data_IF_002994723229
#
_entry.id   IF_002994723229
#
_cell.length_a   1.000
_cell.length_b   1.000
_cell.length_c   1.000
_cell.angle_alpha   90.00
_cell.angle_beta   90.00
_cell.angle_gamma   90.00
#
_symmetry.space_group_name_H-M   'P 1'
#
loop_
_entity.id
_entity.type
_entity.pdbx_description
1 polymer ?
#
# COMPACT_ATOMS: atom_id res chain seq x y z
N UNK A 1 -15.57 -1.74 -18.74
CA UNK A 1 -14.99 -0.08 -18.43
C UNK A 1 -13.93 0.26 -18.83
N UNK A 2 -13.16 1.15 -19.24
CA UNK A 2 -12.41 1.48 -18.43
C UNK A 2 -11.56 2.31 -17.49
N UNK A 3 -10.54 2.49 -16.83
CA UNK A 3 -10.45 3.75 -15.73
C UNK A 3 -11.41 4.87 -16.18
N UNK A 4 -10.37 6.13 -14.92
CA UNK A 4 -10.95 7.38 -15.05
C UNK A 4 -10.12 7.71 -16.21
N UNK A 5 -10.72 9.68 -16.78
CA UNK A 5 -9.77 10.13 -17.84
C UNK A 5 -8.46 10.64 -17.42
N UNK A 6 -8.68 10.56 -15.95
CA UNK A 6 -7.53 10.82 -15.21
C UNK A 6 -5.80 9.90 -14.82
N UNK A 7 -6.07 8.70 -15.61
CA UNK A 7 -5.11 7.54 -15.13
C UNK A 7 -4.84 6.66 -16.45
N UNK A 8 -4.34 7.48 -17.36
CA UNK A 8 -3.55 6.86 -18.39
C UNK A 8 -3.27 5.61 -18.30
N UNK A 9 -3.35 4.87 -18.95
CA UNK A 9 -2.64 3.30 -18.80
C UNK A 9 -3.01 3.15 -17.70
N UNK A 10 -3.96 3.36 -16.56
CA UNK A 10 -3.90 2.45 -15.56
C UNK A 10 -2.92 2.67 -14.78
N UNK A 11 -2.14 3.02 -14.23
CA UNK A 11 -0.68 3.03 -13.64
C UNK A 11 -1.18 3.26 -12.11
N UNK A 12 -1.91 3.80 -12.00
CA UNK A 12 -2.27 4.61 -10.56
C UNK A 12 -3.25 3.24 -10.11
N UNK A 13 -3.89 3.26 -8.71
CA UNK A 13 -4.58 2.80 -7.82
C UNK A 13 -5.95 3.28 -8.10
N UNK A 14 -6.47 3.06 -8.74
CA UNK A 14 -8.31 3.49 -8.95
C UNK A 14 -9.08 2.41 -8.17
N UNK A 15 -9.10 2.36 -6.57
CA UNK A 15 -10.24 1.79 -5.81
C UNK A 15 -11.54 2.54 -5.94
N UNK A 16 -12.41 1.40 -6.73
CA UNK A 16 -14.13 1.99 -6.53
C UNK A 16 -14.42 0.88 -5.64
N UNK A 17 -15.06 1.69 -4.25
CA UNK A 17 -15.80 0.86 -3.57
C UNK A 17 -17.34 0.35 -3.85
N UNK A 18 -17.35 -1.14 -3.63
CA UNK A 18 -18.44 -1.26 -3.94
C UNK A 18 -19.67 -2.33 -3.03
N UNK A 19 -18.91 -1.84 -2.06
CA UNK A 19 -19.14 -2.44 -0.46
C UNK A 19 -21.75 -2.68 -0.45
N UNK A 20 -21.69 -1.29 -0.91
CA UNK A 20 -23.31 -1.29 -0.97
C UNK A 20 -24.10 -2.42 -1.59
N UNK A 21 -23.43 -2.23 -2.85
CA UNK A 21 -23.48 -3.40 -4.06
C UNK A 21 -23.72 -4.67 -3.80
N UNK A 22 -22.28 -4.83 -3.46
CA UNK A 22 -22.25 -6.19 -2.75
C UNK A 22 -22.78 -6.81 -1.37
N UNK A 23 -23.40 -6.18 -0.81
CA UNK A 23 -24.48 -6.41 0.75
C UNK A 23 -25.91 -6.34 -0.49
N UNK A 24 -26.44 -5.83 -1.36
CA UNK A 24 -27.34 -5.43 -1.76
C UNK A 24 -27.93 -6.87 -3.06
N UNK A 25 -26.70 -7.07 -3.53
CA UNK A 25 -26.40 -8.13 -4.17
C UNK A 25 -26.54 -9.27 -3.61
N UNK A 26 -26.22 -9.64 -3.09
CA UNK A 26 -26.17 -11.00 -1.96
C UNK A 26 -27.51 -11.25 -1.42
N UNK A 27 -28.30 -10.24 -0.91
CA UNK A 27 -29.56 -10.20 -0.11
C UNK A 27 -30.13 -10.59 -1.30
N UNK A 28 -30.55 -9.89 -2.70
CA UNK A 28 -31.30 -9.97 -3.29
C UNK A 28 -31.14 -11.66 -4.11
N UNK A 29 -29.60 -12.03 -3.91
CA UNK A 29 -29.60 -13.42 -4.46
C UNK A 29 -29.99 -14.63 -3.39
N UNK A 30 -29.85 -14.24 -2.31
CA UNK A 30 -30.50 -15.25 -1.53
C UNK A 30 -31.67 -15.56 -1.33
N UNK A 31 -32.56 -14.02 -1.01
CA UNK A 31 -34.11 -13.58 -0.67
C UNK A 31 -34.55 -14.54 -2.22
N UNK A 32 -34.34 -14.75 -3.50
CA UNK A 32 -34.85 -14.95 -4.47
C UNK A 32 -34.37 -16.82 -4.43
N UNK A 33 -33.38 -17.44 -3.86
CA UNK A 33 -32.92 -18.43 -3.89
C UNK A 33 -34.32 -19.32 -3.23
N UNK A 34 -34.93 -20.67 -3.99
CA UNK A 34 -35.91 -21.03 -3.87
C UNK A 34 -35.47 -22.65 -3.65
N UNK A 35 -35.34 -22.97 -3.07
CA UNK A 35 -35.33 -25.25 -3.13
C UNK A 35 -36.16 -25.28 -2.81
N UNK A 36 -36.63 -26.44 -3.79
CA UNK A 36 -38.16 -27.40 -3.70
C UNK A 36 -37.42 -28.88 -3.51
N UNK A 37 -38.14 -29.73 -2.51
CA UNK A 37 -37.32 -30.71 -2.71
C UNK A 37 -38.00 -31.47 -1.74
N UNK A 38 -38.60 -32.72 -1.86
CA UNK A 38 -39.54 -33.73 -0.97
C UNK A 38 -40.96 -33.21 -0.81
N UNK A 39 -41.16 -32.60 -1.15
CA UNK A 39 -43.09 -31.82 -1.25
C UNK A 39 -42.45 -30.36 -0.10
N UNK A 40 -41.83 -30.03 -0.22
CA UNK A 40 -40.82 -28.55 0.80
C UNK A 40 -40.27 -27.68 0.06
N UNK A 41 -40.46 -26.50 0.70
CA UNK A 41 -40.11 -25.48 -0.06
C UNK A 41 -39.40 -24.74 1.33
N UNK A 42 -37.94 -24.71 0.75
CA UNK A 42 -37.25 -23.87 1.62
C UNK A 42 -36.63 -22.01 1.40
N UNK A 43 -36.70 -21.33 2.07
CA UNK A 43 -36.41 -19.62 1.56
C UNK A 43 -35.43 -19.31 2.44
N UNK A 44 -35.06 -17.99 2.59
CA UNK A 44 -33.86 -17.25 3.63
C UNK A 44 -34.57 -16.24 3.69
N UNK A 45 -34.48 -15.74 5.03
CA UNK A 45 -34.78 -14.21 5.45
C UNK A 45 -33.74 -13.21 6.29
N UNK A 46 -34.07 -12.10 6.80
CA UNK A 46 -33.29 -12.10 7.91
C UNK A 46 -32.41 -11.77 8.09
N UNK A 47 -31.60 -11.01 6.51
CA UNK A 47 -29.75 -10.97 6.52
C UNK A 47 -28.92 -9.92 7.43
N UNK A 48 -28.38 -10.58 7.82
CA UNK A 48 -27.52 -9.80 8.67
C UNK A 48 -25.81 -10.01 7.69
N UNK A 49 -25.75 -8.50 6.85
CA UNK A 49 -24.35 -9.04 5.97
C UNK A 49 -23.62 -7.43 5.89
N UNK A 50 -22.37 -8.28 6.94
CA UNK A 50 -21.30 -7.07 7.34
C UNK A 50 -19.83 -7.84 7.14
N UNK A 51 -19.14 -6.70 6.53
CA UNK A 51 -17.71 -6.90 5.24
C UNK A 51 -17.96 -5.96 4.41
N UNK A 52 -16.64 -5.98 3.27
CA UNK A 52 -16.42 -5.01 2.50
C UNK A 52 -16.16 -5.41 0.78
N UNK A 53 -16.71 -4.96 0.03
CA UNK A 53 -15.87 -4.92 -1.40
C UNK A 53 -15.89 -4.02 -2.38
N UNK A 54 -14.35 -3.96 -2.92
CA UNK A 54 -13.64 -2.90 -3.42
C UNK A 54 -13.05 -3.72 -5.11
N UNK A 55 -13.56 -2.47 -5.73
CA UNK A 55 -12.48 -3.08 -6.95
C UNK A 55 -11.47 -1.81 -7.45
N UNK A 56 -10.12 -2.33 -8.02
CA UNK A 56 -9.11 -2.20 -8.21
C UNK A 56 -8.64 -1.82 -10.06
N UNK A 57 -8.41 -1.20 -10.21
CA UNK A 57 -7.53 -1.03 -11.33
C UNK A 57 -6.50 -0.81 -11.47
N UNK A 58 -5.52 -1.81 -11.74
CA UNK A 58 -3.70 -1.75 -11.64
C UNK A 58 -3.02 -2.13 -13.33
N UNK A 59 -2.32 -1.64 -13.86
CA UNK A 59 -1.67 -2.15 -15.32
C UNK A 59 -2.64 -2.54 -16.04
N UNK A 60 -3.67 -2.33 -16.13
CA UNK A 60 -4.96 -2.56 -17.16
C UNK A 60 -5.85 -3.49 -16.70
N UNK A 61 -5.21 -4.19 -15.10
CA UNK A 61 -6.04 -5.69 -15.16
C UNK A 61 -7.08 -5.07 -13.80
N UNK A 62 -8.03 -5.66 -13.57
CA UNK A 62 -9.13 -5.24 -12.76
C UNK A 62 -8.77 -6.31 -11.44
N UNK A 63 -8.28 -6.38 -10.00
CA UNK A 63 -8.36 -6.48 -9.34
C UNK A 63 -9.43 -6.33 -8.04
N UNK A 64 -9.99 -7.44 -7.39
CA UNK A 64 -11.34 -7.01 -7.07
C UNK A 64 -10.64 -8.01 -5.32
N UNK A 65 -11.36 -7.39 -4.51
CA UNK A 65 -11.09 -7.77 -3.37
C UNK A 65 -12.40 -7.53 -2.54
N UNK A 66 -13.17 -8.98 -2.09
CA UNK A 66 -14.21 -8.70 -0.89
C UNK A 66 -14.20 -9.98 0.30
N UNK A 67 -14.32 -9.28 1.33
CA UNK A 67 -14.78 -10.00 2.61
C UNK A 67 -15.88 -10.24 2.92
N UNK A 68 -17.01 -10.74 3.67
CA UNK A 68 -18.13 -10.70 3.92
C UNK A 68 -18.62 -12.10 4.91
N UNK A 69 -19.08 -11.63 6.08
CA UNK A 69 -19.91 -12.51 7.10
C UNK A 69 -21.26 -12.43 6.67
N UNK A 70 -21.63 -13.28 6.67
CA UNK A 70 -23.43 -12.93 5.65
C UNK A 70 -23.78 -13.99 6.98
N UNK A 71 -25.06 -13.50 7.93
CA UNK A 71 -26.17 -14.20 8.71
C UNK A 71 -27.23 -13.96 8.08
N UNK A 72 -27.76 -15.14 8.21
CA UNK A 72 -29.59 -15.60 7.75
C UNK A 72 -30.16 -16.32 8.25
N UNK A 73 -31.69 -16.20 8.30
CA UNK A 73 -32.10 -17.58 8.93
C UNK A 73 -32.55 -18.59 7.53
N UNK A 74 -32.91 -19.62 7.70
CA UNK A 74 -33.76 -20.75 6.53
C UNK A 74 -35.09 -20.57 7.43
N UNK A 75 -35.97 -20.86 6.71
CA UNK A 75 -37.18 -21.75 6.66
C UNK A 75 -37.91 -22.05 5.86
N UNK A 76 -38.99 -23.06 6.15
CA UNK A 76 -39.70 -24.14 4.86
C UNK A 76 -40.64 -23.64 5.36
N UNK A 77 -41.70 -24.22 4.23
CA UNK A 77 -43.21 -24.56 3.93
C UNK A 77 -43.42 -25.85 3.25
N UNK A 78 -44.52 -26.76 3.55
CA UNK A 78 -45.15 -27.70 2.75
C UNK A 78 -46.01 -27.83 1.77
N UNK A 79 -45.35 -27.66 0.45
CA UNK A 79 -46.16 -27.28 -0.62
C UNK A 79 -47.75 -27.71 -0.59
N UNK A 80 -48.25 -26.72 -1.09
CA UNK A 80 -50.00 -26.68 -0.82
C UNK A 80 -50.70 -26.59 0.58
N UNK A 81 -49.42 -26.18 1.34
CA UNK A 81 -50.42 -25.09 2.87
C UNK A 81 -49.24 -23.65 3.30
N UNK A 82 -50.28 -22.56 3.03
CA UNK A 82 -49.33 -21.51 3.49
C UNK A 82 -48.97 -21.92 5.29
N UNK A 83 -48.90 -23.04 5.76
CA UNK A 83 -48.21 -22.82 7.41
C UNK A 83 -46.84 -23.12 7.19
N UNK A 84 -46.30 -21.56 6.97
CA UNK A 84 -44.69 -21.39 7.36
C UNK A 84 -44.76 -21.98 8.77
N UNK A 85 -43.12 -22.69 8.76
CA UNK A 85 -42.55 -23.41 9.43
C UNK A 85 -40.87 -22.93 10.29
N UNK A 86 -40.83 -22.74 11.32
CA UNK A 86 -39.59 -21.90 11.93
C UNK A 86 -38.54 -22.82 11.77
N UNK A 87 -37.49 -22.36 11.04
CA UNK A 87 -36.06 -23.52 10.70
C UNK A 87 -35.27 -22.95 11.53
N UNK A 88 -33.68 -22.21 11.19
CA UNK A 88 -32.67 -21.76 12.40
C UNK A 88 -31.87 -20.48 11.41
N UNK A 89 -30.84 -20.67 12.26
CA UNK A 89 -29.90 -19.56 11.38
C UNK A 89 -28.83 -19.93 10.91
N UNK A 90 -28.48 -19.59 9.81
CA UNK A 90 -26.93 -19.96 9.02
C UNK A 90 -26.08 -18.57 9.32
N UNK A 91 -24.87 -18.71 9.61
CA UNK A 91 -23.51 -18.26 9.43
C UNK A 91 -22.52 -18.84 8.28
N UNK A 92 -22.22 -17.83 7.00
CA UNK A 92 -21.05 -18.07 6.59
C UNK A 92 -19.74 -16.81 6.86
N UNK A 93 -18.78 -17.25 8.29
CA UNK A 93 -18.09 -16.49 8.44
C UNK A 93 -17.19 -15.98 7.61
N UNK A 94 -16.88 -16.58 6.35
CA UNK A 94 -15.70 -16.06 5.40
C UNK A 94 -16.39 -16.38 4.17
N UNK A 95 -16.25 -15.48 3.53
CA UNK A 95 -17.19 -15.28 2.44
C UNK A 95 -16.55 -14.37 1.41
N UNK A 96 -15.46 -14.57 1.04
CA UNK A 96 -13.91 -14.01 0.57
C UNK A 96 -13.92 -14.19 -0.59
N UNK A 97 -12.22 -13.24 -1.52
CA UNK A 97 -11.44 -13.92 -2.68
C UNK A 97 -10.97 -15.03 -2.04
N UNK A 98 -10.36 -15.64 -0.72
CA UNK A 98 -9.24 -16.16 -0.59
C UNK A 98 -10.48 -17.84 -0.75
N UNK A 99 -11.44 -18.19 -0.40
CA UNK A 99 -12.46 -19.41 -0.76
C UNK A 99 -12.48 -19.94 -2.24
N UNK A 100 -12.49 -18.80 -2.99
CA UNK A 100 -12.58 -19.35 -4.33
C UNK A 100 -10.89 -19.98 -4.53
N UNK A 101 -10.13 -19.08 -4.20
CA UNK A 101 -8.84 -19.62 -4.85
C UNK A 101 -8.50 -21.36 -4.34
N UNK A 102 -8.93 -21.29 -3.02
CA UNK A 102 -8.47 -22.49 -1.93
C UNK A 102 -9.42 -23.90 -2.66
N UNK A 103 -10.63 -23.46 -3.28
CA UNK A 103 -11.50 -24.46 -3.98
C UNK A 103 -10.95 -24.28 -5.63
N UNK A 104 -10.59 -23.55 -6.54
CA UNK A 104 -9.36 -23.53 -7.52
C UNK A 104 -8.62 -24.56 -7.40
N UNK A 105 -7.65 -24.14 -6.00
CA UNK A 105 -6.47 -25.26 -5.49
C UNK A 105 -6.78 -26.91 -5.23
N UNK A 106 -8.06 -26.79 -4.54
CA UNK A 106 -8.86 -28.32 -4.35
C UNK A 106 -8.71 -29.09 -5.44
N UNK A 107 -10.12 -28.52 -6.50
CA UNK A 107 -9.90 -29.19 -7.75
C UNK A 107 -8.63 -29.15 -8.76
N UNK A 108 -7.89 -28.56 -8.36
CA UNK A 108 -6.45 -28.87 -9.35
C UNK A 108 -5.46 -29.91 -8.79
N UNK A 109 -5.97 -29.73 -7.25
CA UNK A 109 -5.16 -30.74 -6.64
C UNK A 109 -5.67 -32.49 -6.55
N UNK A 110 -7.07 -31.95 -6.91
CA UNK A 110 -8.10 -33.77 -7.32
C UNK A 110 -7.80 -34.32 -8.41
N UNK A 111 -7.80 -33.32 -9.63
CA UNK A 111 -6.96 -33.16 -11.19
C UNK A 111 -5.70 -34.10 -10.75
N UNK A 112 -4.73 -33.36 -10.21
CA UNK A 112 -3.40 -34.18 -9.99
C UNK A 112 -3.74 -34.87 -9.60
N UNK A 113 -4.22 -35.23 -7.99
CA UNK A 113 -3.95 -36.52 -7.78
C UNK A 113 -4.75 -37.96 -8.74
N UNK A 114 -5.64 -37.42 -9.89
CA UNK A 114 -6.40 -38.76 -10.66
C UNK A 114 -5.32 -38.67 -11.58
N UNK A 115 -4.08 -37.56 -12.13
CA UNK A 115 -3.35 -38.03 -13.61
C UNK A 115 -2.30 -38.68 -12.06
N UNK A 116 -1.83 -38.33 -10.62
CA UNK A 116 -0.86 -38.98 -10.54
C UNK A 116 -0.83 -40.37 -9.69
N UNK A 117 -1.89 -41.26 -10.11
CA UNK A 117 -2.35 -42.70 -9.72
C UNK A 117 -0.91 -43.62 -10.60
N UNK A 118 -0.48 -43.05 -11.71
CA UNK A 118 0.56 -44.00 -12.43
C UNK A 118 1.79 -43.82 -11.96
N UNK A 119 2.27 -43.36 -10.89
CA UNK A 119 3.62 -43.13 -10.40
C UNK A 119 3.51 -42.83 -9.13
N UNK A 120 4.23 -43.85 -8.56
CA UNK A 120 4.37 -44.34 -6.90
C UNK A 120 5.86 -44.31 -6.64
N UNK A 121 6.12 -44.54 -4.98
CA UNK A 121 6.91 -44.27 -4.63
C UNK A 121 8.26 -43.00 -4.84
N UNK A 122 8.91 -42.37 -3.87
CA UNK A 122 9.14 -42.50 -2.31
C UNK A 122 10.03 -40.95 -2.21
N UNK A 123 10.57 -40.74 -1.00
CA UNK A 123 10.25 -41.08 0.52
C UNK A 123 9.92 -39.79 1.24
N UNK A 124 10.00 -40.07 2.41
CA UNK A 124 10.32 -39.16 3.81
C UNK A 124 11.67 -39.19 4.67
N UNK A 125 11.49 -38.73 5.19
CA UNK A 125 10.93 -37.65 6.55
C UNK A 125 12.01 -36.83 7.06
N UNK A 126 11.50 -35.73 8.46
CA UNK A 126 11.63 -35.18 9.70
C UNK A 126 11.96 -33.64 9.32
N UNK A 127 12.04 -32.85 10.30
CA UNK A 127 11.16 -32.77 11.27
C UNK A 127 10.72 -31.31 12.27
N UNK A 128 9.54 -30.59 12.48
CA UNK A 128 8.66 -30.74 14.07
C UNK A 128 9.38 -29.19 15.08
N UNK A 129 8.83 -28.55 15.29
CA UNK A 129 8.50 -27.85 16.42
C UNK A 129 9.10 -26.98 16.99
N UNK A 130 8.80 -25.51 17.80
CA UNK A 130 7.51 -25.66 18.23
C UNK A 130 7.01 -24.23 18.44
N UNK A 131 5.74 -24.11 18.79
CA UNK A 131 4.77 -22.95 19.25
C UNK A 131 5.31 -22.74 20.74
N UNK A 132 4.91 -20.82 20.99
CA UNK A 132 5.13 -20.84 22.65
C UNK A 132 3.89 -20.16 22.79
N UNK A 133 3.04 -20.77 24.11
CA UNK A 133 1.76 -19.92 24.41
C UNK A 133 2.07 -19.39 25.81
N UNK A 134 2.24 -17.98 26.38
CA UNK A 134 1.35 -18.01 27.85
C UNK A 134 0.74 -16.70 28.22
N UNK A 135 -1.02 -17.36 28.78
CA UNK A 135 -1.10 -16.49 29.90
C UNK A 135 -1.44 -15.02 30.14
N UNK A 136 -2.80 -14.29 30.72
CA UNK A 136 -2.91 -13.06 30.81
C UNK A 136 -2.45 -12.71 31.79
N UNK A 137 -2.72 -11.39 32.63
CA UNK A 137 -2.64 -10.86 34.23
C UNK A 137 -3.48 -9.49 33.88
N UNK A 138 -4.75 -9.12 34.54
CA UNK A 138 -4.99 -7.92 35.01
C UNK A 138 -4.49 -6.99 35.65
N UNK A 139 -3.87 -5.88 35.32
CA UNK A 139 -3.80 -4.54 36.10
C UNK A 139 -4.18 -3.26 35.56
N UNK A 140 -4.86 -2.60 36.52
CA UNK A 140 -5.53 -1.26 36.02
C UNK A 140 -4.41 -0.45 36.45
N UNK A 141 -4.26 0.49 35.26
CA UNK A 141 -3.84 2.04 36.30
C UNK A 141 -4.04 2.60 34.79
N UNK A 142 -4.62 4.09 35.10
CA UNK A 142 -4.79 5.19 34.67
C UNK A 142 -4.98 5.29 33.07
N UNK A 143 -5.85 6.63 32.82
CA UNK A 143 -6.35 7.10 31.32
C UNK A 143 -6.05 8.21 32.14
N UNK A 144 -4.84 8.48 31.10
CA UNK A 144 -4.01 9.78 30.52
C UNK A 144 -4.86 9.67 28.84
N UNK A 145 -5.50 10.86 28.86
CA UNK A 145 -6.12 10.94 27.37
C UNK A 145 -5.24 11.50 26.44
N UNK A 146 -4.73 10.37 25.72
CA UNK A 146 -3.64 10.65 24.68
C UNK A 146 -4.81 11.04 23.22
N UNK A 147 -4.20 12.12 22.50
CA UNK A 147 -4.72 12.26 21.52
C UNK A 147 -5.06 10.76 20.32
N UNK A 148 -6.41 10.98 19.96
CA UNK A 148 -7.26 10.41 19.27
C UNK A 148 -6.65 10.33 17.85
N UNK A 149 -5.48 9.42 17.53
CA UNK A 149 -4.96 10.13 15.91
C UNK A 149 -5.58 8.66 15.47
N UNK A 150 -6.25 8.56 14.11
CA UNK A 150 -7.06 7.89 13.88
C UNK A 150 -8.44 8.36 13.03
N UNK A 151 -9.45 7.99 12.29
CA UNK A 151 -11.11 7.95 12.13
C UNK A 151 -11.68 7.63 13.79
N UNK A 152 -12.74 8.66 13.57
CA UNK A 152 -13.72 8.11 14.38
C UNK A 152 -14.19 6.71 14.79
N UNK A 153 -14.17 5.84 14.09
CA UNK A 153 -15.04 4.72 13.16
C UNK A 153 -13.76 3.58 13.66
N UNK A 154 -12.31 3.97 14.06
CA UNK A 154 -11.24 3.33 14.15
C UNK A 154 -10.60 3.25 15.40
N UNK A 155 -11.96 2.35 16.65
CA UNK A 155 -11.81 2.36 17.78
C UNK A 155 -9.85 1.70 18.31
N UNK A 156 -9.53 2.01 19.10
CA UNK A 156 -8.23 1.26 19.33
C UNK A 156 -7.24 0.71 18.62
N UNK A 157 -7.39 1.33 16.95
CA UNK A 157 -6.08 1.07 15.88
C UNK A 157 -6.42 -0.20 15.75
N UNK A 158 -7.61 -0.69 15.52
CA UNK A 158 -6.90 -2.38 15.32
C UNK A 158 -7.83 -2.58 13.65
N UNK A 159 -7.97 -1.26 13.01
CA UNK A 159 -8.88 -1.30 11.44
C UNK A 159 -7.70 -0.84 10.87
N UNK A 160 -7.05 -1.47 9.29
CA UNK A 160 -6.45 -0.63 8.89
C UNK A 160 -7.29 0.56 8.27
N UNK A 161 -6.61 1.17 8.85
CA UNK A 161 -6.59 2.94 7.78
C UNK A 161 -5.56 3.69 7.39
N UNK A 162 -5.24 3.49 6.28
CA UNK A 162 -4.24 3.91 5.26
C UNK A 162 -4.88 5.83 4.80
N UNK A 163 -3.57 6.67 5.06
CA UNK A 163 -4.09 8.15 4.64
C UNK A 163 -2.57 7.91 3.28
N UNK A 164 -3.52 8.03 2.11
CA UNK A 164 -2.29 8.50 1.31
C UNK A 164 -1.84 9.86 1.41
N UNK A 165 -0.58 10.06 1.10
CA UNK A 165 0.33 11.09 1.40
C UNK A 165 1.00 11.33 0.25
N UNK A 166 0.89 10.73 -1.44
CA UNK A 166 1.73 11.06 -2.63
C UNK A 166 1.51 11.95 -2.64
N UNK A 167 0.31 12.94 -2.99
CA UNK A 167 -0.03 14.05 -3.59
C UNK A 167 1.17 15.26 -2.39
N UNK A 168 0.93 15.86 -1.19
CA UNK A 168 1.37 16.32 0.00
C UNK A 168 2.86 15.81 -0.30
N UNK A 169 3.39 14.52 -0.29
CA UNK A 169 4.44 14.45 -0.81
C UNK A 169 5.56 15.09 -1.68
N UNK A 170 4.57 14.63 -2.84
CA UNK A 170 5.14 15.64 -4.02
C UNK A 170 5.45 16.86 -4.06
N UNK A 171 4.52 17.61 -3.61
CA UNK A 171 4.24 18.96 -4.04
C UNK A 171 5.25 19.87 -2.71
N UNK A 172 5.48 18.82 -1.42
CA UNK A 172 6.76 19.03 -0.49
C UNK A 172 7.66 19.03 -0.67
N UNK A 173 8.50 18.01 -1.22
CA UNK A 173 9.40 17.18 -1.07
C UNK A 173 10.24 18.26 -2.79
N UNK A 174 9.30 18.85 -3.98
CA UNK A 174 9.55 19.52 -4.72
C UNK A 174 9.33 21.00 -4.55
N UNK A 175 8.91 21.58 -3.20
CA UNK A 175 8.99 22.69 -2.49
C UNK A 175 10.00 23.00 -1.51
N UNK A 176 10.78 22.01 -1.03
CA UNK A 176 12.17 21.64 -0.34
C UNK A 176 13.16 21.91 -1.02
N UNK A 177 13.45 21.03 -2.33
CA UNK A 177 14.55 21.19 -3.32
C UNK A 177 14.78 22.70 -3.95
N UNK A 178 13.44 22.91 -4.85
CA UNK A 178 13.46 24.40 -5.50
C UNK A 178 13.72 25.15 -4.75
N UNK A 179 13.72 25.29 -3.48
CA UNK A 179 14.21 26.56 -2.07
C UNK A 179 15.46 26.09 -1.43
N UNK A 180 15.86 25.02 -1.33
CA UNK A 180 17.37 24.81 -1.27
C UNK A 180 18.45 25.29 -1.89
N UNK A 181 19.46 26.51 -1.06
CA UNK A 181 20.83 26.86 -1.63
C UNK A 181 21.61 25.74 -0.66
N UNK A 182 22.02 24.90 -1.58
CA UNK A 182 23.28 23.92 -0.64
C UNK A 182 24.24 24.93 -0.52
N UNK A 183 25.38 25.03 0.50
CA UNK A 183 26.48 25.43 0.58
C UNK A 183 27.83 24.41 0.56
N UNK A 184 28.65 23.91 -0.84
CA UNK A 184 30.12 22.92 -0.43
C UNK A 184 31.34 24.26 -0.25
N UNK A 185 32.26 23.00 -0.53
CA UNK A 185 33.22 23.64 -0.54
C UNK A 185 33.77 24.08 -1.17
N UNK A 186 35.03 25.22 -1.01
CA UNK A 186 35.46 26.16 -2.19
C UNK A 186 34.75 26.94 -2.44
N UNK A 187 33.92 27.48 -1.89
CA UNK A 187 32.44 28.72 -1.93
C UNK A 187 31.51 28.22 -3.14
N UNK A 188 31.45 26.98 -3.31
CA UNK A 188 30.95 26.61 -4.33
C UNK A 188 29.50 26.35 -3.97
N UNK A 189 28.07 26.69 -4.69
CA UNK A 189 27.04 27.24 -4.04
C UNK A 189 25.67 26.20 -5.26
N UNK A 190 25.00 25.18 -4.82
CA UNK A 190 24.44 24.19 -5.71
C UNK A 190 22.89 24.49 -5.30
N UNK A 191 22.21 24.77 -6.65
CA UNK A 191 20.83 25.00 -6.28
C UNK A 191 19.87 24.23 -7.16
N UNK A 192 18.97 24.26 -7.02
CA UNK A 192 17.77 23.64 -8.12
C UNK A 192 17.13 24.39 -8.55
N UNK A 193 16.75 24.22 -9.71
CA UNK A 193 15.31 25.52 -10.29
C UNK A 193 14.43 24.34 -11.08
N UNK A 194 14.59 23.30 -11.25
CA UNK A 194 13.34 22.20 -11.65
C UNK A 194 13.69 21.09 -11.28
N UNK A 195 12.63 20.69 -9.82
CA UNK A 195 12.15 19.59 -9.17
C UNK A 195 11.20 18.96 -9.53
N UNK A 196 11.51 17.10 -10.12
CA UNK A 196 10.42 16.87 -10.02
C UNK A 196 10.44 15.02 -9.75
N UNK A 197 9.32 14.94 -8.95
CA UNK A 197 9.48 13.80 -7.76
C UNK A 197 8.06 12.99 -8.26
N UNK A 198 8.64 11.64 -8.91
CA UNK A 198 7.64 10.30 -8.93
C UNK A 198 7.52 9.90 -8.45
N UNK A 199 6.45 8.74 -8.00
CA UNK A 199 6.84 7.78 -6.82
C UNK A 199 5.14 7.87 -6.25
N UNK A 200 5.36 7.64 -5.60
CA UNK A 200 3.95 6.99 -3.95
C UNK A 200 4.81 6.88 -2.39
N UNK A 201 3.22 7.62 -1.84
CA UNK A 201 3.70 7.31 -0.49
C UNK A 201 2.47 7.15 0.38
N UNK A 202 2.26 6.56 1.66
CA UNK A 202 1.16 6.37 2.20
C UNK A 202 1.44 5.95 3.88
N UNK A 203 0.85 6.44 4.85
CA UNK A 203 0.88 6.30 6.25
C UNK A 203 -0.58 5.76 6.55
N UNK A 204 -0.36 4.09 7.71
CA UNK A 204 -1.29 3.17 8.09
C UNK A 204 -0.89 3.51 9.64
N UNK A 205 -1.91 2.76 10.42
CA UNK A 205 -1.93 2.98 11.82
C UNK A 205 -2.43 1.88 11.89
N UNK A 206 -1.58 0.66 12.52
CA UNK A 206 -1.80 -0.93 12.70
C UNK A 206 -1.20 -1.02 14.37
N UNK A 207 -2.39 -1.70 15.11
CA UNK A 207 -1.73 -1.97 16.83
C UNK A 207 -0.97 -1.30 17.16
N UNK A 208 -1.12 0.30 17.49
CA UNK A 208 -0.67 1.90 17.60
C UNK A 208 0.76 2.05 17.26
N UNK A 209 1.39 1.51 16.11
CA UNK A 209 2.72 1.63 15.01
C UNK A 209 1.93 2.09 14.28
N UNK A 210 2.99 2.91 13.67
CA UNK A 210 2.73 3.95 12.36
C UNK A 210 3.66 3.26 11.67
N UNK A 211 2.93 3.02 10.14
CA UNK A 211 3.64 2.69 9.44
C UNK A 211 3.62 3.55 8.15
N UNK A 212 5.02 3.84 7.86
CA UNK A 212 4.79 5.08 6.54
C UNK A 212 5.54 4.30 5.30
N UNK A 213 4.77 4.14 4.66
CA UNK A 213 5.25 3.14 2.80
C UNK A 213 5.84 4.58 2.18
N UNK A 214 6.85 4.73 1.09
CA UNK A 214 7.08 5.40 0.56
C UNK A 214 8.17 4.50 -0.79
N UNK A 215 7.94 4.70 -1.76
CA UNK A 215 8.87 5.06 -2.52
C UNK A 215 8.91 5.70 -4.06
N UNK A 216 10.28 6.96 -4.35
CA UNK A 216 9.66 7.91 -4.83
C UNK A 216 11.28 8.13 -5.45
N UNK A 217 11.37 8.90 -6.28
CA UNK A 217 11.83 8.90 -8.02
C UNK A 217 12.78 10.33 -7.80
N UNK A 218 13.43 10.73 -7.67
CA UNK A 218 13.64 12.48 -7.78
C UNK A 218 14.51 12.92 -8.72
N UNK A 219 13.65 13.46 -9.93
CA UNK A 219 14.58 14.26 -10.87
C UNK A 219 15.14 15.40 -10.74
N UNK A 220 16.36 16.23 -10.58
CA UNK A 220 16.20 17.75 -10.66
C UNK A 220 17.00 18.18 -12.05
N UNK A 221 17.10 19.16 -12.34
CA UNK A 221 17.85 20.48 -13.19
C UNK A 221 18.69 21.08 -12.08
N UNK A 222 19.65 21.45 -11.91
CA UNK A 222 21.22 22.19 -10.93
C UNK A 222 21.33 22.97 -11.62
N UNK A 223 22.12 23.89 -10.76
CA UNK A 223 22.88 25.32 -11.16
C UNK A 223 23.97 25.26 -9.97
N UNK A 224 24.51 25.32 -10.27
CA UNK A 224 25.64 25.57 -9.19
C UNK A 224 27.16 26.96 -9.91
N UNK A 225 27.15 27.88 -8.71
CA UNK A 225 28.28 28.80 -8.97
C UNK A 225 29.26 28.70 -8.22
N UNK A 226 30.58 29.21 -8.54
CA UNK A 226 31.71 29.45 -7.38
C UNK A 226 31.77 30.83 -7.12
N UNK A 227 32.01 31.19 -6.09
CA UNK A 227 32.06 32.56 -5.63
C UNK A 227 33.67 32.82 -4.81
N UNK A 228 33.87 34.51 -5.49
CA UNK A 228 35.36 34.92 -5.30
C UNK A 228 35.07 35.09 -3.73
N UNK A 229 36.25 35.77 -3.15
CA UNK A 229 36.40 36.42 -1.62
C UNK A 229 35.43 37.77 -1.59
N UNK A 230 35.27 38.66 -3.04
CA UNK A 230 34.15 39.44 -3.00
C UNK A 230 32.81 39.25 -2.86
N UNK A 231 32.17 38.28 -2.98
CA UNK A 231 30.87 37.31 -3.38
C UNK A 231 30.70 37.62 -5.14
N UNK A 232 31.57 37.85 -6.27
CA UNK A 232 30.86 37.61 -7.13
C UNK A 232 31.13 36.76 -7.88
N UNK A 233 30.50 35.83 -8.64
CA UNK A 233 30.33 34.62 -9.21
C UNK A 233 31.85 34.47 -10.33
N UNK A 234 32.39 33.96 -10.05
CA UNK A 234 34.13 33.34 -10.72
C UNK A 234 33.69 32.42 -12.14
N UNK A 235 32.22 31.52 -11.82
CA UNK A 235 32.29 30.21 -12.63
C UNK A 235 30.85 29.75 -12.16
N UNK A 236 29.97 29.14 -13.52
CA UNK A 236 28.46 29.05 -13.09
C UNK A 236 28.86 27.69 -13.96
N UNK A 237 28.12 26.30 -13.44
CA UNK A 237 27.86 25.43 -14.31
C UNK A 237 26.27 25.02 -13.91
N UNK A 238 25.61 24.05 -15.15
CA UNK A 238 24.62 23.56 -14.75
C UNK A 238 24.69 22.04 -14.89
N UNK A 239 23.69 21.17 -14.97
CA UNK A 239 23.17 19.97 -15.26
C UNK A 239 22.11 19.54 -14.55
N UNK A 240 22.07 17.56 -14.44
CA UNK A 240 20.79 17.26 -14.44
C UNK A 240 21.29 16.15 -12.55
N UNK A 241 20.63 16.15 -12.21
CA UNK A 241 20.71 14.98 -10.65
C UNK A 241 19.45 13.76 -11.18
N UNK A 242 19.47 12.52 -11.33
CA UNK A 242 18.69 11.48 -10.66
C UNK A 242 18.99 11.16 -9.23
N UNK A 243 18.05 10.75 -8.18
CA UNK A 243 17.46 10.35 -7.28
C UNK A 243 16.59 9.14 -6.80
N UNK A 244 17.15 7.66 -7.32
CA UNK A 244 16.86 6.55 -7.28
C UNK A 244 16.96 5.93 -5.50
N UNK A 245 15.77 4.76 -5.46
CA UNK A 245 15.79 4.17 -4.00
C UNK A 245 15.42 4.90 -3.27
N UNK A 246 14.56 6.23 -3.04
CA UNK A 246 14.06 6.72 -1.72
C UNK A 246 13.04 5.79 -1.89
N UNK A 247 13.25 4.59 -1.02
CA UNK A 247 12.58 3.98 -0.35
C UNK A 247 11.91 3.55 1.36
N UNK A 248 10.93 2.74 1.55
CA UNK A 248 10.55 2.89 2.97
C UNK A 248 11.32 1.30 3.69
N UNK A 249 11.69 0.21 2.61
CA UNK A 249 12.55 -0.20 3.10
C UNK A 249 13.48 -1.51 2.68
N UNK A 250 14.43 0.06 2.62
CA UNK A 250 16.03 0.13 2.17
C UNK A 250 16.51 -1.07 3.51
N UNK A 251 17.50 -1.34 3.38
CA UNK A 251 18.67 -2.46 4.09
C UNK A 251 19.60 -1.92 4.40
N UNK A 252 19.85 -2.04 5.94
CA UNK A 252 21.37 -1.51 6.60
C UNK A 252 22.92 -2.55 5.92
N UNK A 253 22.45 -3.12 4.91
CA UNK A 253 23.31 -4.41 4.38
C UNK A 253 23.52 -3.21 3.39
N UNK A 254 22.87 -2.34 2.77
CA UNK A 254 23.09 -1.36 1.48
C UNK A 254 24.02 -0.85 1.51
N UNK A 255 25.15 -0.36 1.09
CA UNK A 255 26.46 0.55 1.18
C UNK A 255 25.57 2.13 0.99
N UNK A 256 24.93 2.65 0.46
CA UNK A 256 24.57 3.80 0.15
C UNK A 256 23.12 3.96 0.13
N UNK A 257 22.17 4.67 1.10
CA UNK A 257 20.96 4.69 1.07
C UNK A 257 19.96 5.30 -0.30
N UNK A 258 20.93 6.20 -0.81
CA UNK A 258 20.32 6.58 -2.11
C UNK A 258 21.02 6.28 -2.81
N UNK A 259 20.37 5.98 -4.31
CA UNK A 259 21.41 5.87 -5.95
C UNK A 259 21.23 7.73 -6.14
N UNK A 260 22.57 7.83 -6.56
CA UNK A 260 22.48 9.25 -7.36
C UNK A 260 23.45 9.32 -8.75
N UNK A 261 22.89 10.02 -9.53
CA UNK A 261 23.49 10.12 -11.25
C UNK A 261 23.36 11.35 -11.17
N UNK A 262 24.42 12.08 -11.25
CA UNK A 262 24.81 13.61 -11.89
C UNK A 262 25.17 13.64 -13.58
N UNK A 263 24.78 14.29 -14.05
CA UNK A 263 25.28 14.32 -15.48
C UNK A 263 25.77 15.81 -15.39
N UNK A 264 26.47 16.41 -16.03
CA UNK A 264 27.46 18.03 -15.81
C UNK A 264 27.31 17.77 -17.64
N UNK A 265 26.42 19.60 -17.60
CA UNK A 265 26.53 20.22 -18.96
C UNK A 265 27.86 20.49 -19.66
N UNK A 266 28.48 21.32 -18.71
CA UNK A 266 29.97 21.55 -19.29
C UNK A 266 31.28 20.30 -18.08
N UNK A 267 31.80 19.57 -18.86
CA UNK A 267 32.89 18.52 -19.08
C UNK A 267 34.41 19.58 -19.26
N UNK A 268 34.36 20.63 -19.59
CA UNK A 268 35.69 21.02 -20.05
C UNK A 268 36.72 20.81 -18.77
N UNK A 269 38.10 20.89 -19.07
CA UNK A 269 38.70 21.34 -18.07
C UNK A 269 38.95 22.09 -16.56
N UNK A 270 38.09 23.09 -16.97
CA UNK A 270 38.39 24.57 -16.42
C UNK A 270 36.99 23.86 -14.82
N UNK A 271 36.14 23.48 -15.31
CA UNK A 271 35.25 23.05 -14.29
C UNK A 271 35.42 21.50 -14.15
N UNK A 272 36.43 21.02 -13.71
CA UNK A 272 36.82 19.61 -13.59
C UNK A 272 37.03 19.70 -11.89
N UNK A 273 37.87 20.95 -11.06
CA UNK A 273 37.23 20.78 -9.54
C UNK A 273 36.11 21.18 -9.03
N UNK A 274 35.44 21.93 -9.71
CA UNK A 274 34.05 21.94 -9.22
C UNK A 274 33.04 20.94 -9.48
N UNK A 275 32.94 20.28 -10.29
CA UNK A 275 32.10 19.08 -11.13
C UNK A 275 32.87 18.15 -9.88
N UNK A 276 34.05 17.72 -9.23
CA UNK A 276 34.36 16.94 -8.73
C UNK A 276 33.81 17.20 -7.12
N UNK A 277 34.08 18.52 -6.41
CA UNK A 277 33.30 19.31 -5.48
C UNK A 277 31.85 18.56 -5.26
N UNK A 278 31.22 18.12 -6.46
CA UNK A 278 30.13 19.14 -6.22
C UNK A 278 29.14 17.53 -6.79
N UNK A 279 30.13 15.93 -7.60
CA UNK A 279 30.20 14.83 -7.59
C UNK A 279 30.20 14.06 -6.06
N UNK A 280 31.23 14.64 -5.24
CA UNK A 280 31.33 14.44 -4.11
C UNK A 280 30.92 14.79 -2.48
N UNK A 281 30.40 16.08 -2.35
CA UNK A 281 30.07 16.24 -1.38
C UNK A 281 28.27 16.65 -1.89
N UNK A 282 27.92 16.92 -2.99
CA UNK A 282 26.52 16.82 -3.40
C UNK A 282 25.46 16.09 -2.70
N UNK A 283 25.99 14.79 -2.99
CA UNK A 283 24.98 13.68 -2.85
C UNK A 283 24.57 13.22 -0.72
N UNK A 284 25.59 13.94 -0.03
CA UNK A 284 25.44 13.76 1.03
C UNK A 284 24.70 15.31 1.78
N UNK A 285 24.64 16.22 1.18
CA UNK A 285 24.10 17.27 1.60
C UNK A 285 22.18 17.09 0.96
N UNK A 286 22.15 16.51 -0.61
CA UNK A 286 20.69 16.27 -0.58
C UNK A 286 20.39 15.22 -0.13
N UNK A 287 21.28 14.14 0.72
CA UNK A 287 20.81 12.89 1.53
C UNK A 287 20.30 13.56 2.67
N UNK A 288 20.71 14.64 3.29
CA UNK A 288 20.22 15.25 4.17
C UNK A 288 18.88 16.16 4.65
N UNK A 289 18.27 16.39 3.08
CA UNK A 289 17.30 17.67 2.86
C UNK A 289 16.01 16.21 2.73
N UNK A 290 16.22 15.13 2.06
CA UNK A 290 15.68 14.15 1.96
C UNK A 290 14.75 13.46 3.32
N UNK A 291 16.20 12.96 4.15
CA UNK A 291 16.05 12.77 5.65
C UNK A 291 15.25 13.59 6.12
N UNK A 292 15.84 14.66 6.31
CA UNK A 292 14.54 16.03 7.20
C UNK A 292 13.03 15.86 6.63
N UNK A 293 12.54 15.53 5.33
CA UNK A 293 11.85 15.60 4.48
C UNK A 293 11.06 14.29 5.19
N UNK A 294 11.71 12.58 4.95
CA UNK A 294 11.60 12.11 5.72
C UNK A 294 10.79 11.95 6.86
N UNK A 295 11.34 12.50 7.83
CA UNK A 295 10.89 12.52 8.99
C UNK A 295 9.65 13.58 9.44
N UNK A 296 9.60 14.40 8.48
CA UNK A 296 8.63 15.62 8.60
C UNK A 296 6.97 14.33 8.34
N UNK A 297 7.36 13.85 7.17
CA UNK A 297 6.33 13.12 6.33
C UNK A 297 6.38 11.86 8.02
N UNK A 298 6.66 11.47 8.87
CA UNK A 298 6.63 10.19 10.31
C UNK A 298 5.58 11.23 10.68
N UNK A 299 5.48 12.29 10.73
CA UNK A 299 4.30 13.27 11.61
C UNK A 299 2.74 13.49 10.71
N UNK A 300 3.21 13.16 9.74
CA UNK A 300 1.14 13.56 8.59
C UNK A 300 0.62 12.30 8.86
#
# INVERSE_FOLDING_TARGET
>A
MAGSIWNSNSWHWEEKNYNKWGKSYIENKLSNLKIEKDGFYVYFDTFDISGNASVYIRKGKQINSFEYVIKFNWNFSKMGQDKECVGGNIQILDFSNSNKELKLMTEEEEKMKNVGMENNHQNQPYGVIPNILHNANHTHENEEEQKKDGSIWNINNYHWEEKCLTRWAKEELKNILDNSKIELSNNIFLQFFSSEVEGEASSSIRKKKKILIYDFKINCEWKAYKQNKSSEIEMETKGHVSVSEVISDFSSEDQTKYKFNFIFDNVDAEYSTMNEVIKTEGPTQIEKIIDSFISRMKDK
#
